data_IF_001355048191
#
_entry.id   IF_001355048191
#
_cell.length_a   1.000
_cell.length_b   1.000
_cell.length_c   1.000
_cell.angle_alpha   90.00
_cell.angle_beta   90.00
_cell.angle_gamma   90.00
#
_symmetry.space_group_name_H-M   'P 1'
#
loop_
_entity.id
_entity.type
_entity.pdbx_description
1 polymer ?
#
# COMPACT_ATOMS: atom_id res chain seq x y z
N UNK A 1 14.26 -14.97 -35.20
CA UNK A 1 13.40 -13.65 -34.82
C UNK A 1 11.67 -13.78 -34.40
N UNK A 2 11.57 -13.78 -33.34
CA UNK A 2 10.30 -13.72 -33.19
C UNK A 2 9.11 -12.79 -33.91
N UNK A 3 8.64 -12.59 -34.98
CA UNK A 3 8.05 -11.57 -35.71
C UNK A 3 6.58 -11.88 -34.44
N UNK A 4 6.14 -10.81 -34.04
CA UNK A 4 4.79 -10.36 -32.70
C UNK A 4 3.84 -10.17 -33.92
N UNK A 5 2.76 -10.32 -33.96
CA UNK A 5 1.79 -10.00 -35.01
C UNK A 5 1.18 -8.74 -34.31
N UNK A 6 1.60 -7.70 -34.87
CA UNK A 6 0.56 -6.55 -34.79
C UNK A 6 -0.94 -6.53 -33.31
N UNK A 7 -1.55 -7.54 -34.12
CA UNK A 7 -2.57 -7.90 -32.88
C UNK A 7 -2.48 -8.17 -31.61
N UNK A 8 -1.49 -9.25 -31.61
CA UNK A 8 -0.59 -9.30 -30.22
C UNK A 8 -0.06 -8.57 -29.36
N UNK A 9 1.17 -7.46 -30.45
CA UNK A 9 1.20 -6.51 -29.42
C UNK A 9 0.23 -5.29 -29.35
N UNK A 10 -0.53 -5.20 -29.50
CA UNK A 10 -1.99 -4.30 -29.34
C UNK A 10 -2.65 -4.91 -27.84
N UNK A 11 -2.91 -6.39 -28.20
CA UNK A 11 -3.60 -7.17 -26.90
C UNK A 11 -2.43 -7.04 -25.74
N UNK A 12 -1.22 -7.26 -26.07
CA UNK A 12 -0.28 -7.26 -25.08
C UNK A 12 -0.18 -5.70 -24.04
N UNK A 13 -0.31 -4.93 -24.90
CA UNK A 13 0.39 -3.35 -24.38
C UNK A 13 -1.32 -3.03 -23.56
N UNK A 14 -1.92 -3.19 -24.23
CA UNK A 14 -3.59 -3.25 -23.68
C UNK A 14 -3.52 -4.02 -22.12
N UNK A 15 -2.92 -5.06 -22.04
CA UNK A 15 -3.07 -5.83 -20.87
C UNK A 15 -1.91 -5.36 -19.65
N UNK A 16 -0.62 -5.06 -20.28
CA UNK A 16 0.29 -4.24 -19.68
C UNK A 16 -0.20 -2.59 -18.97
N UNK A 17 -1.23 -2.09 -19.49
CA UNK A 17 -2.00 -0.91 -19.08
C UNK A 17 -0.81 -0.05 -18.98
N UNK A 18 -1.01 0.51 -17.56
CA UNK A 18 0.19 1.82 -16.90
C UNK A 18 1.45 1.38 -17.22
N UNK A 19 1.98 0.34 -17.63
CA UNK A 19 3.10 -0.84 -17.82
C UNK A 19 3.67 -0.44 -19.21
N UNK A 20 2.88 -0.68 -19.95
CA UNK A 20 2.88 -0.25 -21.42
C UNK A 20 3.57 0.84 -21.92
N UNK A 21 3.42 2.03 -21.30
CA UNK A 21 4.63 3.19 -21.48
C UNK A 21 5.48 3.43 -21.07
N UNK A 22 5.96 2.47 -20.11
CA UNK A 22 7.27 1.86 -19.82
C UNK A 22 8.32 1.21 -20.54
N UNK A 23 7.95 0.61 -21.43
CA UNK A 23 8.23 -0.44 -22.55
C UNK A 23 8.12 0.36 -24.00
N UNK A 24 9.39 0.71 -24.31
CA UNK A 24 9.89 1.15 -25.51
C UNK A 24 9.87 0.43 -26.56
N UNK A 25 10.22 -0.83 -26.59
CA UNK A 25 10.66 -1.85 -27.70
C UNK A 25 9.79 -2.57 -27.38
N UNK A 26 8.54 -3.67 -28.42
CA UNK A 26 7.63 -4.49 -28.58
C UNK A 26 8.53 -5.42 -28.36
N UNK A 27 9.70 -5.90 -28.58
CA UNK A 27 10.38 -7.27 -28.68
C UNK A 27 10.14 -7.61 -27.14
N UNK A 28 10.09 -6.91 -26.47
CA UNK A 28 10.20 -6.87 -24.85
C UNK A 28 9.06 -7.16 -24.51
N UNK A 29 7.83 -6.68 -25.02
CA UNK A 29 6.15 -7.06 -24.18
C UNK A 29 5.79 -8.58 -23.79
N UNK A 30 6.61 -9.40 -24.43
CA UNK A 30 6.40 -10.83 -24.11
C UNK A 30 6.82 -11.39 -22.69
N UNK A 31 8.51 -10.36 -22.23
CA UNK A 31 8.77 -10.98 -21.21
C UNK A 31 8.13 -10.31 -20.20
N UNK A 32 7.90 -9.00 -19.76
CA UNK A 32 6.99 -7.95 -19.41
C UNK A 32 5.54 -8.56 -18.50
N UNK A 33 4.86 -9.10 -19.85
CA UNK A 33 3.63 -9.58 -19.35
C UNK A 33 3.82 -11.07 -18.95
N UNK A 34 5.00 -11.73 -19.25
CA UNK A 34 5.05 -13.34 -18.88
C UNK A 34 5.52 -12.99 -16.97
N UNK A 35 6.30 -11.42 -17.06
CA UNK A 35 6.60 -11.59 -15.54
C UNK A 35 5.43 -10.73 -14.17
N UNK A 36 4.10 -9.99 -15.11
CA UNK A 36 3.22 -9.69 -14.91
C UNK A 36 1.98 -10.59 -14.51
N UNK A 37 2.26 -11.34 -15.32
CA UNK A 37 1.75 -12.78 -14.77
C UNK A 37 1.88 -13.33 -13.58
N UNK A 38 3.09 -13.73 -13.43
CA UNK A 38 3.98 -14.59 -12.43
C UNK A 38 3.46 -13.63 -10.93
N UNK A 39 4.45 -12.93 -11.12
CA UNK A 39 4.29 -11.38 -10.14
C UNK A 39 4.13 -10.28 -9.44
N UNK A 40 2.41 -10.84 -10.09
CA UNK A 40 1.81 -9.33 -9.91
C UNK A 40 1.55 -8.46 -9.24
N UNK A 41 2.08 -8.55 -7.48
CA UNK A 41 2.24 -7.65 -6.51
C UNK A 41 3.46 -7.02 -6.56
N UNK A 42 4.33 -7.51 -7.10
CA UNK A 42 5.99 -6.97 -7.55
C UNK A 42 6.20 -6.31 -8.96
N UNK A 43 5.39 -6.40 -9.94
CA UNK A 43 5.15 -6.13 -10.74
C UNK A 43 4.48 -4.70 -10.43
N UNK A 44 3.21 -4.84 -10.19
CA UNK A 44 2.61 -3.75 -9.79
C UNK A 44 3.15 -2.62 -9.03
N UNK A 45 3.96 -3.21 -7.68
CA UNK A 45 5.09 -2.09 -7.18
C UNK A 45 5.71 -1.68 -7.70
N UNK A 46 6.49 -2.43 -9.01
CA UNK A 46 7.69 -1.71 -9.63
C UNK A 46 7.43 -0.91 -10.56
N UNK A 47 6.25 -1.26 -10.99
CA UNK A 47 5.15 0.59 -12.17
C UNK A 47 5.38 1.52 -11.25
N UNK A 48 4.86 1.43 -9.74
CA UNK A 48 4.95 2.86 -8.86
C UNK A 48 6.04 3.16 -8.66
N UNK A 49 7.28 2.51 -8.33
CA UNK A 49 8.37 2.71 -7.77
C UNK A 49 9.06 3.54 -9.22
N UNK A 50 8.69 3.04 -10.48
CA UNK A 50 9.16 3.46 -12.10
C UNK A 50 9.16 5.00 -12.09
N UNK A 51 7.78 5.46 -11.93
CA UNK A 51 7.59 7.10 -11.93
C UNK A 51 7.86 7.54 -10.90
N UNK A 52 8.64 7.06 -9.94
CA UNK A 52 9.08 8.07 -9.31
C UNK A 52 10.96 8.20 -9.45
N UNK A 53 11.41 7.67 -10.64
CA UNK A 53 12.54 7.62 -10.85
C UNK A 53 13.01 8.42 -12.24
N UNK A 54 14.04 9.16 -11.78
CA UNK A 54 14.72 9.88 -12.99
C UNK A 54 14.85 9.49 -14.90
N UNK A 55 14.51 7.89 -14.92
CA UNK A 55 14.79 7.37 -15.77
C UNK A 55 13.59 5.76 -15.48
N UNK A 56 12.35 5.96 -15.63
CA UNK A 56 11.37 4.96 -15.43
C UNK A 56 11.61 3.64 -16.28
N UNK A 57 11.92 4.26 -17.67
CA UNK A 57 12.00 2.96 -18.27
C UNK A 57 13.13 2.42 -18.12
N UNK A 58 14.34 2.88 -18.06
CA UNK A 58 15.66 1.84 -17.77
C UNK A 58 15.62 1.50 -16.42
N UNK A 59 14.56 2.04 -15.54
CA UNK A 59 14.69 1.57 -13.90
C UNK A 59 13.49 0.12 -14.60
N UNK A 60 12.79 0.06 -14.66
CA UNK A 60 11.41 -1.20 -14.92
C UNK A 60 12.62 -2.17 -15.82
N UNK A 61 13.09 -1.78 -16.74
CA UNK A 61 14.00 -2.50 -17.04
C UNK A 61 14.97 -3.30 -16.81
N UNK A 62 15.80 -2.82 -16.01
CA UNK A 62 16.74 -3.22 -14.82
C UNK A 62 16.06 -4.24 -13.85
N UNK A 63 15.06 -3.70 -13.38
CA UNK A 63 14.85 -4.35 -12.51
C UNK A 63 13.66 -6.23 -12.84
N UNK A 64 13.28 -6.10 -14.20
CA UNK A 64 12.79 -7.25 -14.97
C UNK A 64 13.80 -7.72 -15.41
N UNK A 65 15.22 -7.51 -15.98
CA UNK A 65 16.01 -8.54 -16.08
C UNK A 65 16.22 -9.74 -15.71
N UNK A 66 17.12 -10.24 -16.52
CA UNK A 66 16.94 -12.03 -15.85
C UNK A 66 18.52 -11.86 -14.80
N UNK A 67 19.48 -11.11 -15.04
CA UNK A 67 20.33 -10.91 -14.12
C UNK A 67 19.80 -10.53 -12.82
N UNK A 68 18.52 -9.61 -12.88
CA UNK A 68 18.64 -9.36 -11.55
C UNK A 68 17.28 -9.41 -11.23
N UNK A 69 16.72 -10.54 -11.62
CA UNK A 69 15.34 -11.11 -11.01
C UNK A 69 15.33 -11.64 -9.62
N UNK A 70 16.09 -12.76 -9.35
CA UNK A 70 15.55 -13.11 -7.89
C UNK A 70 15.88 -12.11 -6.89
N UNK A 71 17.43 -10.98 -7.20
CA UNK A 71 17.48 -10.02 -6.03
C UNK A 71 16.44 -9.18 -6.20
N UNK A 72 16.09 -8.55 -7.33
CA UNK A 72 14.55 -7.70 -7.63
C UNK A 72 13.50 -7.90 -6.72
N UNK A 73 13.21 -8.90 -7.12
CA UNK A 73 11.86 -9.94 -6.19
C UNK A 73 12.07 -9.99 -5.05
N UNK A 74 13.43 -10.44 -4.24
CA UNK A 74 13.67 -10.50 -3.14
C UNK A 74 13.26 -8.95 -2.60
N UNK A 75 13.95 -7.66 -2.76
CA UNK A 75 13.59 -6.55 -2.19
C UNK A 75 12.34 -6.25 -2.85
N UNK A 76 11.61 -6.36 -3.42
CA UNK A 76 10.35 -5.56 -4.25
C UNK A 76 9.48 -6.64 -2.75
N UNK A 77 9.31 -7.87 -2.18
CA UNK A 77 8.58 -8.73 -1.50
C UNK A 77 8.53 -7.85 -0.28
N UNK A 78 10.09 -7.23 0.34
CA UNK A 78 10.51 -6.46 1.28
C UNK A 78 9.77 -4.92 1.42
N UNK A 79 9.48 -4.56 0.25
CA UNK A 79 9.41 -3.01 0.24
C UNK A 79 7.75 -3.85 0.70
N UNK A 80 6.69 -4.55 -0.21
CA UNK A 80 5.51 -4.78 0.39
C UNK A 80 5.21 -5.23 1.71
N UNK A 81 6.08 -6.39 2.22
CA UNK A 81 6.05 -6.38 3.58
C UNK A 81 6.38 -5.74 4.79
N UNK A 82 6.53 -4.11 4.43
CA UNK A 82 6.98 -3.49 5.37
C UNK A 82 5.68 -2.51 4.90
N UNK A 83 5.26 -2.22 3.94
CA UNK A 83 4.13 -1.03 4.08
C UNK A 83 3.22 -1.93 4.10
N UNK A 84 2.39 -3.26 4.10
CA UNK A 84 1.43 -3.79 4.97
C UNK A 84 1.90 -3.92 6.61
N UNK A 85 2.96 -4.02 7.51
CA UNK A 85 3.22 -4.15 8.21
C UNK A 85 3.36 -2.70 8.78
N UNK A 86 3.17 -1.83 8.27
CA UNK A 86 2.80 0.08 8.00
C UNK A 86 1.38 0.00 8.53
N UNK A 87 0.88 -0.03 7.77
CA UNK A 87 -0.52 -0.32 7.66
C UNK A 87 -1.36 -0.64 8.87
N UNK A 88 -0.48 -2.25 9.42
CA UNK A 88 -1.00 -3.18 10.20
C UNK A 88 -0.70 -1.86 11.97
N UNK A 89 0.32 -1.97 12.01
CA UNK A 89 1.26 -0.92 13.10
C UNK A 89 -0.01 0.55 13.25
N UNK A 90 -0.19 1.38 11.91
CA UNK A 90 -1.41 2.43 12.37
C UNK A 90 -2.64 2.26 12.26
N UNK A 91 -3.21 1.18 12.29
CA UNK A 91 -4.41 0.21 12.57
C UNK A 91 -4.64 0.17 14.39
N UNK A 92 -3.51 -0.55 14.49
CA UNK A 92 -3.23 -0.91 16.25
C UNK A 92 -3.50 0.36 16.41
N UNK A 93 -2.52 1.50 16.73
CA UNK A 93 -2.65 2.73 17.30
C UNK A 93 -3.95 3.64 17.03
N UNK A 94 -4.65 3.46 15.94
CA UNK A 94 -6.23 3.64 16.00
C UNK A 94 -6.97 3.21 17.15
N UNK A 95 -6.24 2.03 16.99
CA UNK A 95 -7.61 1.14 18.00
C UNK A 95 -7.45 1.29 19.46
N UNK A 96 -6.41 1.42 19.91
CA UNK A 96 -5.60 2.03 21.19
C UNK A 96 -6.23 3.62 21.67
N UNK A 97 -5.90 4.53 20.93
CA UNK A 97 -6.22 5.86 20.93
C UNK A 97 -8.26 6.01 21.03
N UNK A 98 -8.80 5.09 20.46
CA UNK A 98 -9.94 4.86 20.58
C UNK A 98 -10.55 4.47 21.73
N UNK A 99 -9.58 3.47 22.33
CA UNK A 99 -10.28 2.83 23.30
C UNK A 99 -9.64 3.99 24.79
N UNK A 100 -8.76 4.32 24.73
CA UNK A 100 -7.74 5.53 25.35
C UNK A 100 -8.55 6.30 25.53
N UNK A 101 -9.75 7.00 24.43
CA UNK A 101 -10.19 8.27 24.44
C UNK A 101 -11.79 7.50 24.99
N UNK A 102 -12.62 6.09 24.85
CA UNK A 102 -13.54 5.70 25.54
C UNK A 102 -13.48 5.77 27.39
N UNK A 103 -12.29 4.59 27.51
CA UNK A 103 -11.49 4.53 28.79
C UNK A 103 -11.41 6.15 29.84
N UNK A 104 -10.80 7.13 28.70
CA UNK A 104 -11.08 8.95 29.49
C UNK A 104 -12.31 9.39 29.68
N UNK A 105 -13.39 8.79 28.90
CA UNK A 105 -14.75 9.48 28.95
C UNK A 105 -15.34 8.66 29.85
N UNK A 106 -15.41 7.44 29.77
CA UNK A 106 -15.87 6.83 31.45
C UNK A 106 -15.07 7.20 32.44
N UNK A 107 -14.15 7.47 32.14
CA UNK A 107 -13.46 7.76 33.86
C UNK A 107 -13.92 9.49 34.36
N UNK A 108 -14.20 10.43 32.77
CA UNK A 108 -14.92 11.53 33.51
C UNK A 108 -16.09 11.26 33.83
N UNK A 109 -17.05 10.53 33.26
CA UNK A 109 -18.39 10.30 33.45
C UNK A 109 -18.23 9.87 35.13
N UNK A 110 -17.66 9.10 35.53
CA UNK A 110 -17.81 8.18 36.86
C UNK A 110 -17.50 9.72 37.78
N UNK A 111 -16.49 10.08 37.62
CA UNK A 111 -15.93 11.72 38.20
C UNK A 111 -16.81 12.47 38.05
N UNK A 112 -17.80 13.12 37.40
CA UNK A 112 -18.93 13.64 37.23
C UNK A 112 -20.29 13.20 38.20
N UNK A 113 -20.26 11.75 37.93
CA UNK A 113 -21.68 11.01 38.73
C UNK A 113 -20.99 11.30 40.05
N UNK A 114 -20.08 11.29 40.64
CA UNK A 114 -19.50 11.43 42.14
C UNK A 114 -19.66 12.61 42.57
N UNK A 115 -19.33 13.65 42.01
CA UNK A 115 -19.66 15.33 41.81
C UNK A 115 -20.97 15.35 42.35
N UNK A 116 -21.88 14.84 41.18
CA UNK A 116 -23.30 14.81 41.13
C UNK A 116 -23.80 14.42 42.53
N UNK A 117 -23.52 13.52 42.89
CA UNK A 117 -23.59 12.64 44.12
C UNK A 117 -23.64 13.97 45.65
N UNK A 118 -22.25 14.22 45.72
CA UNK A 118 -21.89 15.09 46.85
C UNK A 118 -22.75 16.21 46.90
N UNK A 119 -22.61 16.92 45.49
CA UNK A 119 -23.82 18.17 45.53
C UNK A 119 -25.48 17.95 45.80
N UNK A 120 -25.46 16.81 45.79
CA UNK A 120 -27.03 16.22 46.01
C UNK A 120 -26.79 16.20 47.39
N UNK A 121 -26.14 15.33 47.70
CA UNK A 121 -25.71 15.19 49.17
C UNK A 121 -25.70 16.59 50.39
N UNK A 122 -25.26 17.45 49.68
CA UNK A 122 -25.38 18.36 50.17
C UNK A 122 -26.18 19.29 50.15
N UNK A 123 -27.31 19.26 49.36
CA UNK A 123 -28.42 19.65 49.09
C UNK A 123 -28.80 21.04 48.23
N UNK A 124 -27.81 21.17 46.98
CA UNK A 124 -27.21 21.79 46.33
C UNK A 124 -27.36 21.49 44.82
N UNK A 125 -28.53 22.24 44.28
CA UNK A 125 -29.09 21.68 43.20
C UNK A 125 -27.78 22.31 41.80
N UNK A 126 -27.18 21.83 41.26
CA UNK A 126 -25.94 22.09 39.91
C UNK A 126 -27.31 22.03 39.06
N UNK A 127 -27.38 23.38 38.35
CA UNK A 127 -28.24 23.57 37.29
C UNK A 127 -27.11 23.57 35.91
N UNK A 128 -28.18 22.77 35.26
CA UNK A 128 -27.49 21.99 33.84
C UNK A 128 -26.65 22.65 32.62
#
# INVERSE_FOLDING_TARGET
>A
MFVVDNKRITTMRKHLGKASELIKDDAYLPMFRNRQKKYKQEFDESVEVAKTKRDPERYLASVWSLKNLEQSLLWMRGRIARAINKLARQRQEKKQRKMEERARRDMNYSGRAKISQMYGDMGICLKS
#
